data_IF_150081635504
#
_entry.id   IF_150081635504
#
_cell.length_a   1.000
_cell.length_b   1.000
_cell.length_c   1.000
_cell.angle_alpha   90.00
_cell.angle_beta   90.00
_cell.angle_gamma   90.00
#
_symmetry.space_group_name_H-M   'P 1'
#
loop_
_entity.id
_entity.type
_entity.pdbx_description
1 polymer ?
#
# COMPACT_ATOMS: atom_id res chain seq x y z
N UNK A 1 12.52 -13.35 -25.47
CA UNK A 1 12.48 -12.42 -24.31
C UNK A 1 14.02 -12.56 -23.84
N UNK A 2 15.02 -11.95 -23.55
CA UNK A 2 15.71 -12.55 -22.43
C UNK A 2 15.54 -12.43 -21.29
N UNK A 3 16.34 -13.67 -20.20
CA UNK A 3 15.75 -13.37 -18.64
C UNK A 3 16.22 -12.28 -17.93
N UNK A 4 17.01 -11.51 -18.33
CA UNK A 4 17.71 -10.27 -17.19
C UNK A 4 16.55 -9.14 -17.37
N UNK A 5 15.73 -9.06 -19.15
CA UNK A 5 14.77 -7.72 -19.01
C UNK A 5 13.43 -8.33 -18.05
N UNK A 6 13.28 -9.69 -18.40
CA UNK A 6 11.49 -10.36 -17.64
C UNK A 6 12.10 -10.12 -15.70
N UNK A 7 13.63 -10.10 -15.44
CA UNK A 7 13.76 -9.81 -14.24
C UNK A 7 13.69 -8.55 -13.97
N UNK A 8 14.27 -7.21 -15.39
CA UNK A 8 14.27 -6.03 -14.91
C UNK A 8 13.05 -5.25 -14.51
N UNK A 9 11.93 -6.20 -15.96
CA UNK A 9 10.76 -5.72 -15.20
C UNK A 9 9.87 -5.78 -13.55
N UNK A 10 10.26 -7.42 -13.59
CA UNK A 10 9.71 -7.83 -12.07
C UNK A 10 10.11 -6.99 -11.48
N UNK A 11 11.22 -6.77 -10.92
CA UNK A 11 11.98 -5.60 -10.25
C UNK A 11 11.02 -4.10 -10.27
N UNK A 12 11.11 -3.48 -11.51
CA UNK A 12 10.63 -2.17 -11.24
C UNK A 12 8.67 -2.24 -10.87
N UNK A 13 8.32 -3.61 -11.28
CA UNK A 13 7.09 -3.76 -11.29
C UNK A 13 6.41 -3.34 -9.28
N UNK A 14 7.71 -4.24 -9.14
CA UNK A 14 7.57 -4.54 -7.46
C UNK A 14 7.96 -3.33 -6.67
N UNK A 15 8.80 -2.36 -6.78
CA UNK A 15 9.28 -1.32 -6.32
C UNK A 15 8.08 -0.31 -6.58
N UNK A 16 7.77 -0.39 -7.55
CA UNK A 16 6.27 0.57 -8.18
C UNK A 16 4.92 0.26 -6.61
N UNK A 17 4.79 -1.15 -6.79
CA UNK A 17 3.67 -1.38 -6.19
C UNK A 17 4.24 -1.16 -4.61
N UNK A 18 5.11 -1.62 -3.79
CA UNK A 18 5.46 -1.08 -3.10
C UNK A 18 5.46 0.43 -2.63
N UNK A 19 5.99 1.47 -3.70
CA UNK A 19 5.97 2.65 -3.62
C UNK A 19 4.26 3.37 -3.88
N UNK A 20 3.37 2.48 -4.33
CA UNK A 20 2.27 2.83 -4.12
C UNK A 20 1.36 2.29 -2.68
N UNK A 21 1.58 1.59 -2.32
CA UNK A 21 0.82 1.20 -1.32
C UNK A 21 1.22 2.75 0.12
N UNK A 22 2.79 3.14 0.04
CA UNK A 22 2.74 4.19 1.00
C UNK A 22 2.22 5.63 0.28
N UNK A 23 1.97 5.85 -0.87
CA UNK A 23 1.07 6.31 -1.10
C UNK A 23 -0.30 6.37 -0.92
N UNK A 24 -1.10 5.21 -1.10
CA UNK A 24 -2.68 4.97 -0.67
C UNK A 24 -2.55 4.78 0.72
N UNK A 25 -1.45 4.59 1.58
CA UNK A 25 -1.49 4.95 3.30
C UNK A 25 -2.21 6.45 3.47
N UNK A 26 -1.39 7.16 2.51
CA UNK A 26 -1.76 8.96 3.03
C UNK A 26 -0.35 9.16 3.69
N UNK A 27 0.66 8.51 3.97
CA UNK A 27 1.38 8.73 4.69
C UNK A 27 2.36 9.74 3.84
N UNK A 28 2.13 10.10 2.97
CA UNK A 28 2.84 11.15 1.70
C UNK A 28 2.88 12.28 1.96
N UNK A 29 1.03 12.41 2.14
CA UNK A 29 0.19 13.55 2.06
C UNK A 29 0.49 13.95 3.83
N UNK A 30 0.72 13.24 4.46
CA UNK A 30 0.70 13.62 5.82
C UNK A 30 2.07 14.29 6.77
N UNK A 31 3.38 13.37 6.05
CA UNK A 31 4.62 13.52 5.66
C UNK A 31 5.21 14.91 4.94
N UNK A 32 4.02 15.13 4.19
CA UNK A 32 4.76 16.56 3.09
C UNK A 32 5.59 16.15 1.79
N UNK A 33 6.44 14.59 1.90
CA UNK A 33 6.73 13.98 1.25
C UNK A 33 8.39 14.22 1.88
N UNK A 34 8.40 14.23 2.78
CA UNK A 34 9.70 14.22 4.19
C UNK A 34 10.17 12.70 3.63
N UNK A 35 11.17 12.87 3.01
CA UNK A 35 11.90 10.80 2.66
C UNK A 35 12.40 10.75 4.12
N UNK A 36 12.81 11.66 5.32
CA UNK A 36 13.65 11.19 6.18
C UNK A 36 12.42 10.89 7.07
N UNK A 37 11.52 11.52 7.22
CA UNK A 37 9.97 11.43 7.85
C UNK A 37 9.49 10.36 7.67
N UNK A 38 9.44 9.93 6.41
CA UNK A 38 8.53 8.68 6.20
C UNK A 38 9.54 7.25 6.44
N UNK A 39 11.13 7.23 6.28
CA UNK A 39 11.87 6.35 6.69
C UNK A 39 11.88 6.03 7.98
N UNK A 40 12.01 7.15 9.02
CA UNK A 40 11.48 7.20 10.30
C UNK A 40 10.92 6.39 10.22
N UNK A 41 9.43 6.69 10.31
CA UNK A 41 8.23 5.84 10.12
C UNK A 41 8.34 4.62 10.19
N UNK A 42 8.95 3.88 8.65
CA UNK A 42 9.32 2.41 8.17
C UNK A 42 9.96 1.78 9.28
N UNK A 43 11.18 2.68 10.25
CA UNK A 43 12.22 1.94 10.57
C UNK A 43 11.13 1.73 11.93
N UNK A 44 10.29 2.57 12.47
CA UNK A 44 9.79 2.11 13.69
C UNK A 44 8.72 0.76 13.59
N UNK A 45 8.36 1.05 12.51
CA UNK A 45 7.24 -0.18 12.04
C UNK A 45 7.95 -1.57 12.18
N UNK A 46 9.65 -1.51 11.67
CA UNK A 46 10.34 -2.70 11.60
C UNK A 46 10.91 -2.84 12.81
N UNK A 47 10.94 -2.08 13.59
CA UNK A 47 11.46 -2.16 15.07
C UNK A 47 10.32 -3.03 15.64
N UNK A 48 9.09 -2.44 15.81
CA UNK A 48 7.54 -2.70 16.28
C UNK A 48 7.53 -4.20 16.02
N UNK A 49 7.79 -4.61 14.85
CA UNK A 49 7.67 -6.09 13.75
C UNK A 49 8.65 -7.38 15.11
N UNK A 50 9.59 -6.42 15.34
CA UNK A 50 10.85 -6.86 16.08
C UNK A 50 11.18 -7.72 17.78
N UNK A 51 9.60 -6.52 17.84
CA UNK A 51 9.59 -6.61 19.40
C UNK A 51 8.90 -7.75 19.85
N UNK A 52 8.45 -8.01 21.06
CA UNK A 52 7.70 -9.15 21.80
C UNK A 52 6.34 -9.15 20.84
N UNK A 53 5.60 -8.45 21.29
CA UNK A 53 4.70 -7.67 20.61
C UNK A 53 4.39 -8.04 18.86
N UNK A 54 5.10 -8.29 17.99
CA UNK A 54 5.86 -8.50 16.57
C UNK A 54 4.47 -8.98 16.30
N UNK A 55 3.91 -10.02 17.15
CA UNK A 55 3.07 -11.21 16.11
C UNK A 55 1.56 -10.55 16.13
N UNK A 56 1.59 -9.87 17.48
CA UNK A 56 0.35 -9.08 17.47
C UNK A 56 0.19 -8.15 16.23
N UNK A 57 0.95 -7.34 16.57
CA UNK A 57 1.27 -6.37 15.03
C UNK A 57 0.96 -6.90 13.90
N UNK A 58 1.52 -7.77 13.78
CA UNK A 58 1.48 -8.51 12.21
C UNK A 58 -0.20 -8.63 12.02
N UNK A 59 -0.48 -9.81 12.91
CA UNK A 59 -2.33 -10.24 12.79
C UNK A 59 -3.38 -8.52 12.81
N UNK A 60 -3.12 -7.60 13.39
CA UNK A 60 -3.41 -6.19 13.67
C UNK A 60 -3.52 -5.60 12.11
N UNK A 61 -2.20 -5.43 11.66
CA UNK A 61 -1.89 -4.75 10.67
C UNK A 61 -2.93 -5.56 9.44
N UNK A 62 -2.43 -6.97 9.30
CA UNK A 62 -3.01 -7.91 7.87
C UNK A 62 -4.15 -7.26 8.00
N UNK A 63 -4.89 -7.49 9.26
CA UNK A 63 -6.67 -7.36 8.79
C UNK A 63 -7.06 -6.15 8.84
N UNK A 64 -6.36 -4.89 9.28
CA UNK A 64 -6.38 -3.72 8.68
C UNK A 64 -6.28 -3.20 6.88
N UNK A 65 -5.07 -3.91 6.80
CA UNK A 65 -4.95 -3.44 5.12
C UNK A 65 -6.09 -4.47 4.42
N UNK A 66 -6.33 -5.84 4.34
CA UNK A 66 -7.26 -6.34 3.80
C UNK A 66 -8.56 -5.51 4.21
N UNK A 67 -9.13 -5.12 5.47
CA UNK A 67 -10.28 -4.04 5.31
C UNK A 67 -10.45 -2.55 4.78
N UNK A 68 -9.02 -2.23 4.27
CA UNK A 68 -8.96 -1.12 3.54
C UNK A 68 -9.20 -1.32 2.47
N UNK A 69 -8.08 -2.35 1.46
CA UNK A 69 -8.49 -2.93 0.27
C UNK A 69 -10.04 -3.28 -0.28
N UNK A 70 -10.87 -3.72 1.06
CA UNK A 70 -11.88 -4.30 0.44
C UNK A 70 -12.83 -3.18 -0.03
N UNK A 71 -12.55 -2.04 1.22
CA UNK A 71 -13.58 -1.04 0.96
C UNK A 71 -13.10 0.22 -0.18
N UNK A 72 -12.04 0.17 -0.61
CA UNK A 72 -11.54 0.79 -1.68
C UNK A 72 -12.15 0.34 -2.75
N UNK A 73 -12.14 -1.39 -2.99
CA UNK A 73 -12.96 -1.98 -4.29
C UNK A 73 -14.56 -1.60 -4.04
N UNK A 74 -15.32 -1.63 -2.84
CA UNK A 74 -17.00 -1.45 -2.93
C UNK A 74 -16.85 -0.15 -3.22
N UNK A 75 -15.82 0.47 -3.16
CA UNK A 75 -15.84 2.42 -3.39
C UNK A 75 -15.69 2.53 -5.13
N UNK A 76 -15.05 2.09 -5.35
CA UNK A 76 -14.87 2.19 -7.04
C UNK A 76 -15.88 1.11 -7.83
N UNK A 77 -16.11 -0.05 -7.24
CA UNK A 77 -17.35 -0.57 -7.70
C UNK A 77 -18.66 0.46 -8.14
N UNK A 78 -19.02 1.02 -7.07
CA UNK A 78 -20.10 1.64 -6.86
C UNK A 78 -19.64 3.58 -7.50
N UNK A 79 -18.59 3.74 -7.83
CA UNK A 79 -18.34 4.82 -8.84
C UNK A 79 -18.88 4.20 -10.49
N UNK A 80 -18.05 3.02 -10.71
CA UNK A 80 -18.41 2.49 -12.23
C UNK A 80 -19.81 2.59 -12.13
N UNK A 81 -20.90 2.17 -11.00
CA UNK A 81 -22.07 1.60 -11.30
C UNK A 81 -22.83 3.06 -11.58
N UNK A 82 -22.33 4.35 -10.99
CA UNK A 82 -23.32 5.64 -11.04
C UNK A 82 -22.86 5.69 -12.43
N UNK A 83 -21.77 5.73 -12.98
CA UNK A 83 -21.53 6.40 -14.13
C UNK A 83 -22.44 5.61 -15.48
N UNK A 84 -22.97 4.15 -15.46
CA UNK A 84 -23.14 3.12 -16.39
C UNK A 84 -24.75 4.11 -16.46
N UNK A 85 -25.49 4.76 -15.27
CA UNK A 85 -27.19 4.86 -14.47
C UNK A 85 -26.93 6.06 -15.33
N UNK A 86 -25.50 7.35 -14.70
CA UNK A 86 -25.77 8.62 -15.52
C UNK A 86 -25.74 8.50 -17.25
N UNK A 87 -25.26 7.58 -17.70
CA UNK A 87 -25.40 7.41 -19.00
C UNK A 87 -26.59 6.85 -20.16
N UNK A 88 -27.43 6.22 -19.06
CA UNK A 88 -28.30 5.88 -19.85
C UNK A 88 -29.72 6.63 -19.86
#
# INVERSE_FOLDING_TARGET
MRTWQVERRKRTRHLIELGGLVVKSGIVDLTGDDRAMTYGAMIWVAEKLKSDDGQRARTLWAEKGKEAFATERKGRTRIVSREQDDRA
#
